data_IF_560694106042
#
_entry.id   IF_560694106042
#
_cell.length_a   1.000
_cell.length_b   1.000
_cell.length_c   1.000
_cell.angle_alpha   90.00
_cell.angle_beta   90.00
_cell.angle_gamma   90.00
#
_symmetry.space_group_name_H-M   'P 1'
#
loop_
_entity.id
_entity.type
_entity.pdbx_description
1 polymer ?
#
# COMPACT_ATOMS: atom_id res chain seq x y z
N UNK A 1 -28.70 -8.28 -8.79
CA UNK A 1 -27.11 -8.64 -7.55
C UNK A 1 -26.59 -7.65 -7.34
N UNK A 2 -25.25 -7.13 -8.13
CA UNK A 2 -24.59 -6.45 -7.70
C UNK A 2 -24.65 -5.46 -7.24
N UNK A 3 -25.92 -4.56 -6.80
CA UNK A 3 -26.08 -3.03 -6.34
C UNK A 3 -26.61 -3.88 -4.79
N UNK A 4 -27.53 -5.30 -4.53
CA UNK A 4 -27.72 -5.58 -3.15
C UNK A 4 -26.37 -5.98 -2.36
N UNK A 5 -25.55 -6.79 -3.08
CA UNK A 5 -24.22 -7.20 -2.49
C UNK A 5 -23.51 -5.81 -1.70
N UNK A 6 -22.91 -4.72 -2.79
CA UNK A 6 -22.72 -3.73 -2.21
C UNK A 6 -23.24 -3.05 -1.18
N UNK A 7 -24.33 -2.82 -1.11
CA UNK A 7 -25.25 -2.52 0.15
C UNK A 7 -25.07 -3.02 1.09
N UNK A 8 -25.01 -4.65 1.33
CA UNK A 8 -24.76 -5.30 2.47
C UNK A 8 -23.52 -5.07 3.19
N UNK A 9 -22.47 -5.22 2.12
CA UNK A 9 -21.37 -4.74 2.67
C UNK A 9 -20.36 -3.31 3.62
N UNK A 10 -21.61 -2.28 2.98
CA UNK A 10 -21.42 -0.95 3.02
C UNK A 10 -22.13 -1.09 4.88
N UNK A 11 -23.25 -2.10 4.81
CA UNK A 11 -23.81 -1.91 6.28
C UNK A 11 -23.35 -2.95 6.89
N UNK A 12 -22.74 -3.49 6.73
CA UNK A 12 -21.92 -4.53 7.25
C UNK A 12 -20.51 -3.69 7.99
N UNK A 13 -19.96 -2.47 7.26
CA UNK A 13 -18.45 -1.96 7.64
C UNK A 13 -19.25 -1.07 8.28
N UNK A 14 -20.23 -0.21 8.33
CA UNK A 14 -20.68 0.62 9.31
C UNK A 14 -20.92 -0.04 10.82
N UNK A 15 -21.70 -1.35 10.42
CA UNK A 15 -22.09 -1.86 12.45
C UNK A 15 -20.98 -2.07 12.99
N UNK A 16 -20.24 -2.52 12.04
CA UNK A 16 -18.40 -3.03 12.44
C UNK A 16 -17.47 -1.64 13.06
N UNK A 17 -17.47 -0.87 12.70
CA UNK A 17 -17.20 1.10 12.93
C UNK A 17 -18.16 1.04 14.07
N UNK A 18 -19.54 1.43 14.03
CA UNK A 18 -20.31 1.95 14.93
C UNK A 18 -19.90 0.94 16.76
N UNK A 19 -19.52 -0.29 16.64
CA UNK A 19 -19.55 -1.22 17.76
C UNK A 19 -17.52 -0.86 18.32
N UNK A 20 -17.24 -0.01 17.07
CA UNK A 20 -15.73 0.09 17.70
C UNK A 20 -14.47 -1.22 17.23
N UNK A 21 -15.09 -2.05 16.57
CA UNK A 21 -14.28 -3.36 16.06
C UNK A 21 -13.22 -2.56 15.36
N UNK A 22 -11.86 -3.03 15.74
CA UNK A 22 -10.63 -2.79 14.26
C UNK A 22 -11.16 -3.80 12.76
N UNK A 23 -10.67 -2.84 12.26
CA UNK A 23 -11.39 -3.49 10.66
C UNK A 23 -9.49 -3.39 9.89
N UNK A 24 -9.84 -4.34 9.32
CA UNK A 24 -8.17 -4.55 8.61
C UNK A 24 -8.89 -4.50 6.90
N UNK A 25 -7.55 -4.00 5.90
CA UNK A 25 -7.93 -4.63 4.76
C UNK A 25 -7.27 -5.70 3.98
N UNK A 26 -8.36 -6.59 3.22
CA UNK A 26 -7.81 -7.73 3.13
C UNK A 26 -9.08 -7.93 1.53
N UNK A 27 -8.54 -8.67 0.17
CA UNK A 27 -8.85 -8.36 -1.02
C UNK A 27 -9.55 -9.47 -0.79
N UNK A 28 -9.30 -10.58 -0.79
CA UNK A 28 -9.86 -11.88 -0.90
C UNK A 28 -10.08 -12.47 -2.23
N UNK A 29 -9.28 -11.97 -3.12
CA UNK A 29 -9.26 -12.17 -4.38
C UNK A 29 -9.00 -13.05 -5.12
N UNK A 30 -9.12 -13.67 -5.83
CA UNK A 30 -8.25 -14.92 -6.61
C UNK A 30 -7.95 -15.00 -8.41
N UNK A 31 -6.83 -15.61 -8.33
CA UNK A 31 -6.85 -15.20 -9.90
C UNK A 31 -7.12 -13.74 -10.63
N UNK A 32 -7.80 -13.46 -11.57
CA UNK A 32 -8.07 -12.51 -12.11
C UNK A 32 -8.70 -11.47 -11.90
N UNK A 33 -9.61 -11.85 -10.34
CA UNK A 33 -9.65 -10.46 -9.61
C UNK A 33 -8.75 -9.77 -9.10
N UNK A 34 -7.64 -10.01 -8.60
CA UNK A 34 -6.96 -9.05 -8.29
C UNK A 34 -7.07 -7.53 -9.19
N UNK A 35 -7.50 -7.64 -9.89
CA UNK A 35 -7.66 -5.83 -10.44
C UNK A 35 -9.05 -5.08 -9.81
N UNK A 36 -9.42 -6.22 -9.12
CA UNK A 36 -10.42 -5.68 -8.48
C UNK A 36 -10.18 -4.84 -6.78
N UNK A 37 -8.87 -5.52 -6.69
CA UNK A 37 -8.24 -4.82 -5.23
C UNK A 37 -8.57 -3.53 -4.76
N UNK A 38 -7.68 -2.79 -6.12
CA UNK A 38 -7.83 -1.11 -5.64
C UNK A 38 -9.28 -0.67 -5.57
N UNK A 39 -10.19 -1.34 -6.00
CA UNK A 39 -11.61 -0.79 -5.87
C UNK A 39 -12.32 -1.08 -4.82
N UNK A 40 -11.62 -2.39 -3.86
CA UNK A 40 -12.32 -2.08 -2.36
C UNK A 40 -12.04 -0.81 -1.45
N UNK A 41 -10.93 0.22 -1.95
CA UNK A 41 -10.75 1.62 -1.17
C UNK A 41 -11.82 2.41 -1.20
N UNK A 42 -12.43 2.47 -2.58
CA UNK A 42 -13.44 3.23 -3.19
C UNK A 42 -15.04 2.34 -2.60
N UNK A 43 -14.94 1.30 -2.40
CA UNK A 43 -16.27 0.60 -1.65
C UNK A 43 -16.18 1.37 0.03
N UNK A 44 -14.48 0.92 0.95
CA UNK A 44 -14.98 1.48 2.24
C UNK A 44 -15.11 2.51 2.35
N UNK A 45 -14.83 3.53 1.34
CA UNK A 45 -14.99 5.17 2.04
C UNK A 45 -16.54 5.62 1.42
N UNK A 46 -17.38 4.31 1.42
CA UNK A 46 -18.61 4.91 1.45
C UNK A 46 -19.16 4.54 2.95
N UNK A 47 -18.19 4.06 4.03
CA UNK A 47 -18.92 3.56 5.30
C UNK A 47 -17.71 4.36 5.95
N UNK A 48 -16.38 4.49 5.84
CA UNK A 48 -15.48 4.52 6.74
C UNK A 48 -15.34 5.95 6.00
N UNK A 49 -14.56 6.58 7.11
CA UNK A 49 -13.67 7.96 6.71
C UNK A 49 -12.29 7.70 5.85
N UNK A 50 -12.01 7.96 5.22
CA UNK A 50 -10.39 8.17 4.04
C UNK A 50 -9.24 7.50 5.33
N UNK A 51 -9.04 8.26 6.38
CA UNK A 51 -8.15 8.22 7.22
C UNK A 51 -8.46 6.48 7.99
N UNK A 52 -9.51 6.03 8.43
CA UNK A 52 -9.97 4.33 8.76
C UNK A 52 -9.73 3.78 7.85
N UNK A 53 -10.05 4.06 6.44
CA UNK A 53 -9.55 3.24 5.14
C UNK A 53 -8.01 3.13 5.24
N UNK A 54 -7.14 4.19 5.32
CA UNK A 54 -5.62 4.24 4.96
C UNK A 54 -5.27 3.57 6.22
N UNK A 55 -6.18 3.35 7.82
CA UNK A 55 -5.19 2.62 9.01
C UNK A 55 -5.70 1.32 8.69
N UNK A 56 -7.10 1.07 7.95
CA UNK A 56 -6.99 -0.57 7.62
C UNK A 56 -6.37 -1.06 7.05
N UNK A 57 -5.41 -0.34 6.07
CA UNK A 57 -4.40 -1.21 4.97
C UNK A 57 -3.44 -0.77 5.56
N UNK A 58 -2.94 -0.51 6.99
CA UNK A 58 -1.47 0.10 7.63
C UNK A 58 -1.33 -0.20 8.74
N UNK A 59 -1.61 0.37 9.84
CA UNK A 59 -1.32 -0.03 11.25
C UNK A 59 -2.38 -0.86 11.62
N UNK A 60 -3.28 -0.98 10.79
CA UNK A 60 -4.17 -2.25 11.68
C UNK A 60 -4.33 -3.19 11.19
N UNK A 61 -3.49 -3.24 10.00
CA UNK A 61 -3.16 -4.47 9.05
C UNK A 61 -1.96 -5.24 10.03
N UNK A 62 -1.37 -4.22 10.04
CA UNK A 62 0.30 -4.34 10.81
C UNK A 62 -0.05 -5.33 12.31
N UNK A 63 -1.07 -4.89 13.11
CA UNK A 63 -1.69 -5.17 14.68
C UNK A 63 -2.63 -6.58 14.41
N UNK A 64 -2.90 -6.89 13.23
CA UNK A 64 -3.65 -7.63 12.70
C UNK A 64 -2.86 -9.09 13.01
N UNK A 65 -1.64 -8.48 11.91
CA UNK A 65 -0.74 -9.44 11.28
C UNK A 65 0.56 -9.81 12.80
N UNK A 66 0.60 -9.01 13.71
CA UNK A 66 1.36 -9.17 15.28
C UNK A 66 2.87 -8.51 14.77
N UNK A 67 2.46 -7.76 13.73
CA UNK A 67 3.74 -6.93 13.23
C UNK A 67 4.34 -5.74 13.41
N UNK A 68 2.96 -4.82 14.27
CA UNK A 68 2.98 -3.64 14.81
C UNK A 68 3.97 -2.77 15.06
N UNK A 69 5.08 -3.29 15.50
CA UNK A 69 6.61 -2.91 15.84
C UNK A 69 7.77 -2.38 14.76
N UNK A 70 6.96 -3.43 13.59
CA UNK A 70 7.68 -3.37 12.38
C UNK A 70 6.84 -3.25 11.21
N UNK A 71 5.99 -3.29 10.92
CA UNK A 71 5.33 -2.64 9.70
C UNK A 71 4.00 -1.84 9.95
N UNK A 72 3.30 -0.54 8.91
CA UNK A 72 2.44 0.14 9.01
C UNK A 72 2.75 1.23 8.79
N UNK A 73 4.19 1.69 9.67
CA UNK A 73 4.01 3.33 9.60
C UNK A 73 5.67 3.44 9.48
N UNK A 74 5.23 4.63 8.87
CA UNK A 74 6.53 5.48 8.48
C UNK A 74 7.80 6.01 9.54
N UNK A 75 8.51 5.31 9.87
CA UNK A 75 9.14 5.37 11.30
C UNK A 75 10.44 4.41 11.33
N UNK A 76 11.49 5.30 11.68
CA UNK A 76 12.84 4.48 12.05
C UNK A 76 12.80 3.34 13.15
N UNK A 77 13.31 2.30 12.39
CA UNK A 77 13.40 0.62 13.03
C UNK A 77 12.32 0.07 12.22
N UNK A 78 10.86 0.33 11.36
CA UNK A 78 10.13 -0.51 10.80
C UNK A 78 10.78 -0.54 9.15
N UNK A 79 10.02 -1.43 8.55
CA UNK A 79 9.87 -1.69 7.21
C UNK A 79 9.86 -0.54 6.32
N UNK A 80 10.87 -0.76 5.31
CA UNK A 80 10.65 0.43 4.64
C UNK A 80 9.71 -0.01 2.86
N UNK A 81 8.38 -0.27 3.65
CA UNK A 81 7.73 -0.63 2.78
C UNK A 81 6.72 0.62 2.47
N UNK A 82 6.77 1.44 0.84
CA UNK A 82 6.91 2.59 0.90
C UNK A 82 5.95 2.86 -0.61
N UNK A 83 4.36 3.49 -0.10
CA UNK A 83 3.93 3.61 -1.57
C UNK A 83 4.36 5.58 -1.91
N UNK A 84 4.89 5.82 -3.35
CA UNK A 84 5.23 6.90 -3.86
C UNK A 84 4.01 7.81 -4.38
N UNK A 85 3.18 8.40 -4.46
CA UNK A 85 2.00 9.02 -5.38
C UNK A 85 1.84 10.47 -5.63
N UNK A 86 1.51 10.96 -6.38
CA UNK A 86 1.66 12.17 -7.28
C UNK A 86 0.68 13.10 -6.57
N UNK A 87 -0.63 12.26 -5.29
CA UNK A 87 -1.86 12.50 -4.86
C UNK A 87 -1.97 12.73 -3.70
N UNK A 88 -2.19 13.17 -3.04
CA UNK A 88 -3.44 12.74 -1.41
C UNK A 88 -4.40 11.91 -1.28
N UNK A 89 -4.30 10.53 -1.25
CA UNK A 89 -5.22 9.77 -0.77
C UNK A 89 -5.91 10.45 0.64
N UNK A 90 -5.69 11.20 0.97
CA UNK A 90 -6.01 11.87 2.11
C UNK A 90 -7.86 12.74 1.75
N UNK A 91 -6.99 13.15 0.75
CA UNK A 91 -7.96 14.25 0.23
C UNK A 91 -8.86 13.45 -0.72
N UNK A 92 -8.49 12.99 -1.50
CA UNK A 92 -9.08 11.30 -2.24
C UNK A 92 -8.34 10.22 -2.42
N UNK A 93 -9.42 9.15 -1.66
CA UNK A 93 -8.97 7.77 -1.77
C UNK A 93 -9.05 6.66 -3.03
N UNK A 94 -10.11 7.30 -4.27
CA UNK A 94 -9.93 7.16 -5.53
C UNK A 94 -8.91 7.42 -6.63
N UNK A 95 -7.50 7.82 -6.22
CA UNK A 95 -6.53 7.47 -6.26
C UNK A 95 -6.02 6.55 -6.79
N UNK A 96 -6.48 5.44 -5.84
CA UNK A 96 -5.62 4.39 -6.16
C UNK A 96 -6.67 3.12 -6.93
N UNK A 97 -7.67 3.78 -7.04
CA UNK A 97 -8.87 2.66 -9.31
C UNK A 97 -7.68 3.45 -9.97
N UNK A 98 -6.80 4.17 -9.96
CA UNK A 98 -6.05 4.45 -11.27
C UNK A 98 -4.89 4.33 -11.26
N UNK A 99 -4.14 3.52 -10.54
CA UNK A 99 -2.97 3.11 -10.42
C UNK A 99 -1.37 3.87 -11.74
N UNK A 100 -1.74 3.56 -12.89
CA UNK A 100 -1.23 4.23 -13.93
C UNK A 100 -1.22 5.49 -14.01
N UNK A 101 -1.81 6.62 -13.25
CA UNK A 101 -1.94 8.03 -13.11
C UNK A 101 -1.65 8.44 -11.70
N UNK A 102 -1.34 7.80 -10.43
CA UNK A 102 -0.87 8.08 -9.41
C UNK A 102 -0.06 7.64 -8.98
N UNK A 103 0.55 6.46 -9.23
CA UNK A 103 1.93 5.91 -8.07
C UNK A 103 2.82 6.62 -9.01
N UNK A 104 3.62 6.61 -8.67
CA UNK A 104 5.09 7.16 -9.24
C UNK A 104 6.03 5.84 -8.92
N UNK A 105 6.04 5.69 -7.95
CA UNK A 105 6.93 4.09 -7.17
C UNK A 105 6.19 3.46 -6.10
N UNK A 106 6.53 2.23 -6.03
CA UNK A 106 6.63 1.04 -4.84
C UNK A 106 7.89 0.71 -4.93
N UNK A 107 8.08 0.78 -3.53
CA UNK A 107 9.08 0.29 -2.73
C UNK A 107 8.67 -0.85 -1.53
N UNK A 108 9.40 -1.94 -1.12
CA UNK A 108 9.88 -2.99 -0.46
C UNK A 108 10.79 -3.17 0.25
N UNK A 109 11.02 -3.41 1.26
CA UNK A 109 11.63 -3.72 2.12
C UNK A 109 13.24 -2.84 1.74
N UNK A 110 12.79 -1.64 1.54
CA UNK A 110 13.72 -0.36 0.95
C UNK A 110 14.37 -0.69 -0.43
N UNK A 111 13.67 -1.68 -0.76
CA UNK A 111 14.24 -1.90 -2.26
C UNK A 111 13.14 -1.17 -3.67
N UNK A 112 13.58 -0.23 -4.69
CA UNK A 112 12.39 0.36 -5.34
C UNK A 112 11.98 -0.88 -6.55
N UNK A 113 10.90 -1.78 -6.51
CA UNK A 113 10.65 -2.84 -6.96
C UNK A 113 9.74 -2.38 -8.49
N UNK A 114 9.27 -0.96 -8.07
CA UNK A 114 8.44 -0.56 -9.74
C UNK A 114 8.66 1.30 -9.52
N UNK A 115 8.70 1.90 -11.02
CA UNK A 115 9.01 3.15 -10.74
C UNK A 115 8.80 3.53 -12.58
N UNK A 116 8.18 4.93 -11.84
CA UNK A 116 8.02 5.48 -13.73
C UNK A 116 8.38 6.92 -12.85
N UNK A 117 9.12 7.86 -12.23
CA UNK A 117 9.19 8.46 -11.60
C UNK A 117 11.24 8.14 -12.07
N UNK A 118 11.37 9.22 -13.06
CA UNK A 118 13.25 9.28 -13.41
C UNK A 118 13.96 9.27 -12.17
N UNK A 119 13.70 10.34 -11.21
CA UNK A 119 14.72 10.50 -10.49
C UNK A 119 14.51 9.36 -9.01
N UNK A 120 13.95 8.29 -9.37
CA UNK A 120 13.68 6.99 -8.34
C UNK A 120 13.73 5.62 -9.09
N UNK A 121 15.39 5.45 -9.59
CA UNK A 121 14.77 4.42 -10.94
C UNK A 121 14.92 2.89 -10.38
N UNK A 122 14.23 2.24 -10.15
CA UNK A 122 13.85 0.34 -10.05
C UNK A 122 15.57 0.16 -9.76
N UNK A 123 15.41 -0.27 -8.67
CA UNK A 123 16.89 -1.24 -7.95
C UNK A 123 16.71 -2.97 -9.13
N UNK A 124 17.64 -2.60 -9.96
CA UNK A 124 17.54 -4.06 -11.22
C UNK A 124 17.48 -5.05 -10.19
N UNK A 125 16.46 -5.59 -10.77
CA UNK A 125 16.49 -7.22 -11.41
C UNK A 125 15.94 -7.79 -12.49
N UNK A 126 16.56 -7.78 -13.58
CA UNK A 126 16.33 -7.64 -15.62
C UNK A 126 15.16 -9.03 -14.94
N UNK A 127 13.87 -8.29 -15.25
CA UNK A 127 12.41 -9.14 -16.32
C UNK A 127 11.47 -9.11 -15.75
N UNK A 128 10.51 -7.90 -16.17
CA UNK A 128 9.14 -7.99 -16.74
C UNK A 128 8.55 -6.16 -16.79
N UNK A 129 8.28 -6.45 -17.99
CA UNK A 129 7.44 -5.69 -18.58
C UNK A 129 6.37 -5.04 -17.70
N UNK A 130 5.54 -5.33 -16.80
CA UNK A 130 4.54 -5.34 -16.52
C UNK A 130 4.54 -5.42 -14.68
N UNK A 131 5.29 -4.93 -14.08
CA UNK A 131 5.76 -4.55 -12.91
C UNK A 131 4.84 -4.06 -11.97
N UNK A 132 4.47 -2.69 -12.37
CA UNK A 132 3.51 -2.03 -11.68
C UNK A 132 2.25 -2.55 -11.26
N UNK A 133 1.47 -3.11 -11.89
CA UNK A 133 0.11 -3.96 -11.56
C UNK A 133 0.72 -5.57 -10.79
N UNK A 134 1.35 -5.82 -11.71
CA UNK A 134 1.41 -7.45 -11.19
C UNK A 134 2.70 -7.29 -9.38
N UNK A 135 3.42 -6.14 -8.92
CA UNK A 135 3.89 -5.86 -7.76
C UNK A 135 3.15 -5.83 -6.91
N UNK A 136 1.68 -5.03 -7.15
CA UNK A 136 0.49 -4.23 -6.22
C UNK A 136 -0.70 -5.73 -5.75
N UNK A 137 -0.24 -6.79 -7.48
CA UNK A 137 -1.09 -8.13 -6.87
C UNK A 137 -0.22 -9.27 -7.01
N UNK A 138 1.06 -9.19 -6.39
CA UNK A 138 1.69 -10.37 -6.24
C UNK A 138 2.45 -10.19 -4.91
N UNK A 139 1.71 -10.44 -3.74
CA UNK A 139 2.41 -10.47 -2.71
C UNK A 139 3.13 -11.89 -2.22
N UNK A 140 3.81 -12.44 -3.51
CA UNK A 140 4.71 -13.32 -3.58
C UNK A 140 5.66 -13.17 -4.21
N UNK A 141 7.05 -12.64 -3.80
CA UNK A 141 8.10 -12.66 -3.99
C UNK A 141 9.03 -12.81 -2.52
N UNK A 142 9.82 -14.29 -2.51
CA UNK A 142 10.28 -14.67 -1.93
C UNK A 142 12.06 -13.86 -1.53
N UNK A 143 12.65 -13.93 -0.92
CA UNK A 143 13.95 -13.81 -0.18
C UNK A 143 15.01 -12.76 -1.30
N UNK A 144 15.18 -11.88 -0.53
CA UNK A 144 16.68 -11.25 -1.09
C UNK A 144 17.69 -11.21 0.36
N UNK A 145 18.57 -11.90 0.64
CA UNK A 145 19.23 -11.44 1.87
C UNK A 145 20.01 -10.47 1.03
N UNK A 146 20.18 -9.43 1.70
CA UNK A 146 20.76 -7.55 1.19
C UNK A 146 20.90 -6.07 1.81
N UNK A 147 22.24 -6.63 2.95
CA UNK A 147 22.70 -6.18 3.63
C UNK A 147 23.21 -4.68 3.86
N UNK A 148 22.71 -4.23 5.33
CA UNK A 148 22.86 -2.58 5.53
C UNK A 148 23.09 -1.27 4.53
N UNK A 149 23.54 -1.68 3.05
CA UNK A 149 23.73 -0.31 2.40
C UNK A 149 22.13 0.02 1.71
N UNK A 150 21.05 -0.99 1.73
CA UNK A 150 19.57 -0.58 1.27
C UNK A 150 19.20 0.49 2.46
N UNK A 151 19.23 0.54 3.70
CA UNK A 151 18.50 1.05 4.42
C UNK A 151 18.82 2.50 4.00
N UNK A 152 20.26 2.59 3.88
CA UNK A 152 20.85 4.31 3.51
C UNK A 152 20.17 5.08 2.46
N UNK A 153 19.25 4.24 1.47
CA UNK A 153 19.14 4.63 -0.10
C UNK A 153 17.42 4.82 -0.16
N UNK A 154 16.92 4.14 1.11
CA UNK A 154 15.48 4.68 1.68
C UNK A 154 15.24 5.88 2.49
N UNK A 155 16.60 5.80 3.62
CA UNK A 155 16.78 6.65 4.31
C UNK A 155 16.85 8.25 3.30
N UNK A 156 17.64 8.28 2.56
CA UNK A 156 17.75 9.36 1.55
C UNK A 156 16.66 9.87 0.78
N UNK A 157 15.84 8.53 0.13
CA UNK A 157 14.51 8.79 0.24
C UNK A 157 13.47 9.99 0.67
N UNK A 158 13.60 9.32 2.00
CA UNK A 158 12.59 9.31 3.48
C UNK A 158 13.42 10.97 3.98
N UNK A 159 14.76 11.19 3.81
CA UNK A 159 15.01 12.87 4.70
C UNK A 159 15.39 13.46 3.80
N UNK A 160 15.62 13.26 2.56
CA UNK A 160 16.13 14.13 1.39
C UNK A 160 15.28 15.29 1.37
N UNK A 161 14.75 16.33 1.83
CA UNK A 161 13.85 17.59 1.68
C UNK A 161 13.79 18.17 0.33
N UNK A 162 15.00 17.62 -1.15
CA UNK A 162 15.01 17.99 -2.03
C UNK A 162 14.39 17.61 -3.19
N UNK A 163 14.21 16.47 -2.62
CA UNK A 163 13.35 15.08 -4.00
C UNK A 163 11.89 15.51 -3.60
N UNK A 164 11.25 15.86 -2.55
CA UNK A 164 9.83 16.30 -2.10
C UNK A 164 9.26 17.60 -1.63
N UNK A 165 9.36 18.04 -3.05
CA UNK A 165 8.36 19.34 -3.55
C UNK A 165 7.82 19.41 -5.39
N UNK A 166 6.50 20.28 -5.43
CA UNK A 166 5.72 20.02 -4.63
C UNK A 166 4.48 18.79 -5.10
N UNK A 167 4.06 17.91 -4.53
CA UNK A 167 2.81 16.82 -4.37
C UNK A 167 3.18 15.48 -4.66
N UNK A 168 4.15 15.22 -3.80
CA UNK A 168 4.65 14.14 -3.74
C UNK A 168 4.57 13.57 -2.23
N UNK A 169 3.63 12.25 -2.26
CA UNK A 169 3.29 11.87 -0.93
C UNK A 169 3.62 10.19 -0.53
N UNK A 170 4.02 10.13 0.60
CA UNK A 170 4.67 8.77 1.09
C UNK A 170 3.66 8.00 1.71
N UNK A 171 3.22 6.97 1.59
CA UNK A 171 2.78 5.99 2.84
C UNK A 171 3.12 4.58 3.01
N UNK A 172 2.98 3.93 3.95
CA UNK A 172 2.80 2.57 4.51
C UNK A 172 2.31 1.56 3.67
N UNK A 173 2.60 0.42 3.27
CA UNK A 173 1.51 -0.51 3.00
C UNK A 173 2.23 -1.81 4.35
N UNK A 174 1.07 -2.34 4.82
CA UNK A 174 1.22 -3.39 5.45
C UNK A 174 0.94 -4.36 4.47
N UNK A 175 1.70 -5.46 4.23
CA UNK A 175 1.46 -7.12 3.50
C UNK A 175 1.65 -7.60 4.55
N UNK A 176 1.22 -8.76 4.42
CA UNK A 176 1.74 -10.09 5.15
C UNK A 176 2.71 -10.07 4.13
N UNK A 177 3.73 -10.17 4.80
CA UNK A 177 5.40 -10.89 4.22
C UNK A 177 4.96 -11.94 4.81
N UNK A 178 5.11 -13.31 3.71
CA UNK A 178 5.45 -14.88 4.20
C UNK A 178 6.35 -14.91 4.75
N UNK A 179 6.45 -14.75 6.33
CA UNK A 179 7.95 -15.30 7.21
C UNK A 179 8.33 -16.80 6.58
N UNK A 180 9.08 -16.88 5.99
CA UNK A 180 9.85 -18.46 5.38
C UNK A 180 9.85 -19.24 6.70
#
# INVERSE_FOLDING_TARGET
MLRSSKLACRRALNIAAEAGVTLSYGSDLLGPLGVAQTKEFGLRSQALSTKQVLQSATVDAARLLREEEFLGQIKAGFSADLLVLNENPLEDILIFDLPEKHFLAVVKEGRVEASRWSKLPEDMDITRPDALIECLFSQQVSKVLGSLSIYAKANKILYNKNILKPKIHVYSISTPCEKR
#
